data_IF_959871656211
#
_entry.id   IF_959871656211
#
_cell.length_a   1.000
_cell.length_b   1.000
_cell.length_c   1.000
_cell.angle_alpha   90.00
_cell.angle_beta   90.00
_cell.angle_gamma   90.00
#
_symmetry.space_group_name_H-M   'P 1'
#
loop_
_entity.id
_entity.type
_entity.pdbx_description
1 polymer ?
#
# COMPACT_ATOMS: atom_id res chain seq x y z
N UNK A 1 -5.50 16.74 -13.88
CA UNK A 1 -4.68 16.73 -15.72
C UNK A 1 -3.75 16.19 -15.07
N UNK A 2 -2.73 15.04 -14.31
CA UNK A 2 -1.94 14.63 -14.82
C UNK A 2 -2.00 12.81 -14.43
N UNK A 3 -2.19 12.14 -15.48
CA UNK A 3 -2.46 10.87 -15.42
C UNK A 3 -0.73 10.47 -15.49
N UNK A 4 0.09 10.23 -14.90
CA UNK A 4 1.23 9.24 -14.91
C UNK A 4 1.12 8.33 -15.65
N UNK A 5 1.06 7.37 -16.63
CA UNK A 5 1.48 6.53 -17.21
C UNK A 5 2.41 5.29 -16.70
N UNK A 6 2.17 4.12 -15.71
CA UNK A 6 2.28 3.49 -15.44
C UNK A 6 2.08 1.95 -16.38
N UNK A 7 2.45 1.82 -17.04
CA UNK A 7 2.56 0.88 -17.94
C UNK A 7 3.11 0.89 -19.06
N UNK A 8 4.52 0.12 -19.65
CA UNK A 8 5.44 0.63 -20.69
C UNK A 8 6.04 1.78 -20.29
N UNK A 9 6.92 1.75 -19.59
CA UNK A 9 8.41 2.12 -19.73
C UNK A 9 9.53 1.25 -20.32
N UNK A 10 9.65 0.92 -22.23
CA UNK A 10 10.36 0.58 -22.52
C UNK A 10 10.12 1.09 -24.29
N UNK A 11 9.87 2.39 -24.46
CA UNK A 11 9.74 3.30 -25.91
C UNK A 11 10.17 4.75 -25.75
N UNK A 12 11.71 4.61 -25.60
CA UNK A 12 12.40 6.30 -25.06
C UNK A 12 11.84 7.21 -26.35
N UNK A 13 10.99 7.92 -26.08
CA UNK A 13 10.66 9.16 -26.93
C UNK A 13 10.83 9.43 -28.29
N UNK A 14 11.40 8.86 -29.21
CA UNK A 14 11.25 8.78 -30.59
C UNK A 14 10.00 7.55 -31.12
N UNK A 15 9.39 6.78 -30.42
CA UNK A 15 8.41 5.86 -30.92
C UNK A 15 6.92 5.71 -30.77
N UNK A 16 6.57 7.04 -30.04
CA UNK A 16 5.37 7.29 -29.63
C UNK A 16 4.55 8.91 -30.64
N UNK A 17 5.52 9.18 -31.88
CA UNK A 17 5.59 9.72 -33.18
C UNK A 17 5.51 8.99 -34.06
N UNK A 18 6.19 8.09 -34.15
CA UNK A 18 6.19 7.40 -35.45
C UNK A 18 5.10 5.93 -35.05
N UNK A 19 4.86 6.06 -34.27
CA UNK A 19 3.36 4.88 -33.74
C UNK A 19 1.98 5.50 -34.17
N UNK A 20 1.95 7.17 -33.70
CA UNK A 20 0.94 7.60 -34.26
C UNK A 20 0.75 8.13 -35.58
N UNK A 21 2.03 8.42 -36.50
CA UNK A 21 1.83 8.41 -37.74
C UNK A 21 1.41 6.89 -38.51
N UNK A 22 2.30 5.55 -37.80
CA UNK A 22 1.95 4.44 -38.67
C UNK A 22 0.33 4.30 -38.47
N UNK A 23 -0.62 4.47 -37.28
CA UNK A 23 -1.53 4.20 -36.86
C UNK A 23 -2.51 5.07 -37.49
N UNK A 24 -2.10 6.16 -38.28
CA UNK A 24 -2.65 7.57 -39.48
C UNK A 24 -2.59 6.76 -40.62
N UNK A 25 -1.47 6.32 -41.16
CA UNK A 25 -1.74 5.72 -42.68
C UNK A 25 -2.00 4.64 -42.48
N UNK A 26 -2.36 3.50 -41.41
CA UNK A 26 -3.33 2.46 -41.79
C UNK A 26 -4.92 2.36 -41.73
N UNK A 27 -5.63 3.89 -41.48
CA UNK A 27 -6.55 3.58 -41.71
C UNK A 27 -7.29 3.42 -42.92
N UNK A 28 -6.76 3.36 -44.53
CA UNK A 28 -7.22 3.09 -45.60
C UNK A 28 -6.63 2.93 -46.12
N UNK A 29 -6.03 1.70 -46.03
CA UNK A 29 -5.67 0.77 -46.84
C UNK A 29 -5.35 -0.42 -47.42
N UNK A 30 -5.03 -1.46 -48.31
CA UNK A 30 -5.48 -2.43 -48.98
C UNK A 30 -4.45 -4.13 -48.22
N UNK A 31 -4.57 -4.94 -47.89
CA UNK A 31 -3.68 -6.05 -47.54
C UNK A 31 -2.24 -5.99 -47.16
N UNK A 32 -1.39 -5.63 -48.38
CA UNK A 32 0.14 -5.40 -48.21
C UNK A 32 0.33 -4.83 -47.39
N UNK A 33 0.08 -3.25 -47.63
CA UNK A 33 0.62 -1.99 -46.65
C UNK A 33 -0.10 -2.63 -45.02
N UNK A 34 -1.34 -2.97 -44.87
CA UNK A 34 -1.37 -3.44 -43.25
C UNK A 34 -0.11 -4.13 -43.01
N UNK A 35 0.32 -5.29 -43.64
CA UNK A 35 1.13 -6.51 -43.49
C UNK A 35 2.65 -5.63 -43.66
N UNK A 36 2.77 -4.63 -44.24
CA UNK A 36 4.06 -4.04 -43.86
C UNK A 36 4.15 -3.07 -42.47
N UNK A 37 3.32 -2.71 -42.20
CA UNK A 37 2.86 -1.51 -40.95
C UNK A 37 2.90 -2.64 -39.92
N UNK A 38 2.13 -3.71 -39.80
CA UNK A 38 2.75 -4.82 -38.90
C UNK A 38 4.13 -4.97 -38.28
N UNK A 39 5.01 -5.61 -39.51
CA UNK A 39 5.89 -6.09 -39.51
C UNK A 39 7.10 -4.97 -39.23
N UNK A 40 6.84 -3.44 -39.47
CA UNK A 40 7.20 -2.24 -39.06
C UNK A 40 7.51 -2.22 -37.63
N UNK A 41 6.23 -2.28 -36.46
CA UNK A 41 5.63 -1.85 -35.25
C UNK A 41 6.16 -3.37 -35.01
N UNK A 42 6.49 -4.27 -35.39
CA UNK A 42 6.80 -5.59 -34.66
C UNK A 42 8.65 -5.19 -34.42
N UNK A 43 9.18 -4.58 -35.46
CA UNK A 43 10.75 -4.18 -35.30
C UNK A 43 10.51 -2.50 -34.25
N UNK A 44 9.82 -2.46 -33.93
CA UNK A 44 9.85 -0.77 -33.03
C UNK A 44 9.14 -1.52 -31.85
N UNK A 45 8.49 -2.64 -31.68
CA UNK A 45 7.99 -2.99 -30.01
C UNK A 45 8.09 -4.66 -29.97
N UNK A 46 9.00 -4.81 -29.88
CA UNK A 46 9.03 -6.21 -29.02
C UNK A 46 7.64 -6.43 -27.96
N UNK A 47 6.94 -7.22 -28.30
CA UNK A 47 6.26 -7.90 -27.18
C UNK A 47 6.47 -8.77 -26.71
N UNK A 48 6.41 -8.79 -25.50
CA UNK A 48 6.64 -10.44 -24.61
C UNK A 48 5.23 -11.21 -25.04
N UNK A 49 5.73 -12.33 -25.85
CA UNK A 49 4.41 -13.60 -25.60
C UNK A 49 4.11 -13.70 -24.24
N UNK A 50 2.77 -13.66 -23.92
CA UNK A 50 1.87 -13.56 -22.39
C UNK A 50 2.61 -14.99 -21.65
N UNK A 51 3.21 -15.93 -22.21
CA UNK A 51 3.85 -17.23 -21.66
C UNK A 51 4.77 -16.73 -20.51
N UNK A 52 4.71 -17.40 -19.25
CA UNK A 52 5.61 -16.93 -17.93
C UNK A 52 6.92 -18.31 -18.44
N UNK A 53 7.66 -17.50 -19.25
CA UNK A 53 9.04 -18.37 -19.59
C UNK A 53 10.41 -18.53 -18.75
N UNK A 54 10.74 -19.69 -18.31
CA UNK A 54 12.11 -19.18 -17.37
C UNK A 54 13.24 -18.93 -18.99
N UNK A 55 14.32 -18.13 -18.24
CA UNK A 55 15.12 -17.43 -18.94
C UNK A 55 15.87 -18.17 -19.74
N UNK A 56 15.88 -19.52 -19.74
CA UNK A 56 16.65 -20.12 -20.64
C UNK A 56 15.60 -21.05 -22.13
N UNK A 57 14.09 -20.66 -21.64
CA UNK A 57 12.44 -21.25 -22.28
C UNK A 57 12.49 -20.56 -23.22
N UNK A 58 12.77 -19.18 -23.14
CA UNK A 58 12.89 -17.64 -23.88
C UNK A 58 13.79 -17.93 -25.21
N UNK A 59 12.95 -17.83 -26.54
CA UNK A 59 13.40 -18.93 -27.36
C UNK A 59 13.38 -17.15 -28.39
N UNK A 60 13.21 -16.26 -28.39
CA UNK A 60 12.75 -14.54 -28.84
C UNK A 60 14.01 -14.04 -28.72
N UNK A 61 14.97 -14.26 -29.99
CA UNK A 61 16.14 -12.96 -30.33
C UNK A 61 16.11 -12.11 -29.83
N UNK A 62 15.27 -11.22 -29.58
CA UNK A 62 15.55 -10.05 -28.91
C UNK A 62 14.93 -10.14 -27.31
N UNK A 63 13.70 -10.96 -27.20
CA UNK A 63 13.78 -10.94 -25.87
C UNK A 63 15.16 -11.72 -24.32
N UNK A 64 15.71 -12.65 -25.11
CA UNK A 64 16.64 -13.11 -24.30
C UNK A 64 17.76 -11.79 -23.56
N UNK A 65 18.17 -11.26 -24.42
CA UNK A 65 18.93 -9.68 -23.89
C UNK A 65 17.95 -8.85 -23.12
N UNK A 66 17.20 -8.45 -23.29
CA UNK A 66 16.16 -8.05 -22.54
C UNK A 66 15.96 -8.29 -21.12
N UNK A 67 15.37 -9.64 -20.82
CA UNK A 67 14.81 -10.40 -19.73
C UNK A 67 16.54 -10.49 -19.07
N UNK A 68 17.31 -10.80 -19.28
CA UNK A 68 18.92 -10.45 -18.75
C UNK A 68 19.42 -9.96 -18.09
N UNK A 69 18.98 -8.30 -18.83
CA UNK A 69 19.16 -6.63 -18.21
C UNK A 69 18.18 -6.34 -17.28
N UNK A 70 16.56 -6.91 -17.17
CA UNK A 70 16.00 -6.56 -16.35
C UNK A 70 15.78 -7.30 -14.98
N UNK A 71 16.57 -8.41 -15.17
CA UNK A 71 17.32 -9.28 -14.15
C UNK A 71 18.63 -8.73 -13.65
N UNK A 72 18.81 -8.54 -14.09
CA UNK A 72 20.45 -7.98 -13.43
C UNK A 72 19.66 -6.04 -13.02
N UNK A 73 19.04 -5.55 -13.42
CA UNK A 73 18.46 -4.39 -12.57
C UNK A 73 17.77 -4.80 -11.59
N UNK A 74 17.04 -6.21 -11.88
CA UNK A 74 15.87 -6.35 -10.40
C UNK A 74 16.98 -6.76 -9.49
N UNK A 75 18.09 -7.61 -10.14
CA UNK A 75 19.31 -8.11 -8.75
C UNK A 75 19.98 -6.92 -7.83
N UNK A 76 19.76 -5.48 -8.62
CA UNK A 76 21.05 -4.54 -8.08
C UNK A 76 19.79 -3.63 -7.41
N UNK A 77 18.34 -3.58 -7.88
CA UNK A 77 17.25 -2.81 -7.10
C UNK A 77 16.92 -3.26 -5.88
N UNK A 78 16.29 -4.49 -5.82
CA UNK A 78 15.89 -5.62 -4.44
C UNK A 78 17.03 -6.72 -4.12
N UNK A 79 18.17 -5.88 -3.55
CA UNK A 79 18.95 -6.66 -2.95
C UNK A 79 19.00 -6.01 -1.19
N UNK A 80 19.13 -7.35 -0.83
CA UNK A 80 19.50 -7.47 0.98
C UNK A 80 20.30 -6.62 1.51
N UNK A 81 20.21 -6.14 2.41
CA UNK A 81 21.28 -5.37 3.78
C UNK A 81 20.90 -6.03 4.90
N UNK A 82 22.35 -5.78 5.96
CA UNK A 82 22.18 -6.51 6.89
C UNK A 82 21.58 -5.24 8.19
N UNK A 83 20.70 -4.92 8.78
CA UNK A 83 20.19 -4.22 9.81
C UNK A 83 21.09 -3.94 11.16
N UNK A 84 21.04 -5.58 11.37
CA UNK A 84 21.82 -5.40 12.77
C UNK A 84 22.73 -7.50 12.52
N UNK A 85 23.37 -7.82 12.85
CA UNK A 85 23.83 -9.01 12.94
C UNK A 85 23.06 -9.91 13.87
N UNK A 86 22.02 -11.02 13.44
CA UNK A 86 21.49 -11.61 13.98
C UNK A 86 20.04 -11.61 14.14
N UNK A 87 19.82 -10.52 13.22
CA UNK A 87 18.31 -9.88 12.75
C UNK A 87 18.13 -10.34 10.90
N UNK A 88 16.87 -10.33 10.90
CA UNK A 88 16.68 -11.02 9.47
C UNK A 88 16.69 -9.58 8.72
N UNK A 89 17.63 -9.90 7.62
CA UNK A 89 18.18 -8.70 6.05
C UNK A 89 16.85 -8.19 5.83
N UNK A 90 17.04 -7.15 5.60
CA UNK A 90 15.95 -5.72 5.33
C UNK A 90 16.68 -5.45 3.70
N UNK A 91 15.16 -4.71 3.06
CA UNK A 91 15.55 -4.37 1.80
C UNK A 91 16.36 -3.09 1.90
N UNK A 92 17.63 -3.02 0.98
CA UNK A 92 18.69 -2.15 0.98
C UNK A 92 17.94 -0.84 0.00
N UNK A 93 18.02 0.29 1.01
CA UNK A 93 17.15 0.93 0.39
C UNK A 93 17.29 2.12 1.19
N UNK A 94 18.03 3.45 0.84
CA UNK A 94 18.27 4.80 1.52
C UNK A 94 17.15 5.46 2.19
N UNK A 95 16.13 5.16 1.41
CA UNK A 95 14.50 5.76 1.95
C UNK A 95 13.65 5.45 1.04
N UNK A 96 12.46 5.41 1.07
CA UNK A 96 10.87 5.52 0.77
C UNK A 96 11.71 5.69 -1.25
N UNK A 97 11.51 6.86 -1.38
CA UNK A 97 11.82 7.65 -2.76
C UNK A 97 13.38 6.91 -3.34
N UNK A 98 13.73 6.01 -2.61
CA UNK A 98 15.56 5.34 -3.40
C UNK A 98 14.22 3.90 -3.94
N UNK A 99 13.15 3.56 -3.85
CA UNK A 99 12.55 2.18 -4.25
C UNK A 99 12.28 3.33 -5.51
N UNK A 100 11.72 1.53 -6.30
CA UNK A 100 11.28 1.63 -7.62
C UNK A 100 10.05 2.21 -7.75
N UNK A 101 9.23 3.02 -8.46
CA UNK A 101 8.06 3.56 -8.31
C UNK A 101 6.63 2.83 -7.75
N UNK A 102 6.86 1.09 -8.86
CA UNK A 102 6.42 0.02 -8.59
C UNK A 102 5.93 -0.11 -6.78
N UNK A 103 6.92 -0.33 -5.77
CA UNK A 103 6.77 -0.63 -4.99
C UNK A 103 6.78 0.80 -3.51
N UNK A 104 6.40 2.04 -4.23
CA UNK A 104 6.19 2.82 -3.23
C UNK A 104 4.60 2.90 -3.51
N UNK A 105 4.39 3.69 -2.24
CA UNK A 105 2.64 4.08 -2.30
C UNK A 105 2.54 5.57 -2.81
N UNK A 106 1.52 5.57 -3.24
CA UNK A 106 1.24 6.88 -4.16
C UNK A 106 1.69 8.02 -3.91
N UNK A 107 1.94 9.16 -4.36
CA UNK A 107 2.59 10.31 -4.09
C UNK A 107 1.78 11.03 -2.98
N UNK A 108 0.03 10.76 -3.11
CA UNK A 108 -1.30 11.69 -2.54
C UNK A 108 -0.90 10.83 -1.05
N UNK A 109 -0.98 9.93 -0.99
CA UNK A 109 -0.32 8.82 1.00
C UNK A 109 0.65 9.30 1.48
N UNK A 110 1.31 9.15 0.55
CA UNK A 110 2.65 9.79 0.93
C UNK A 110 2.87 11.14 1.88
N UNK A 111 2.17 12.25 1.25
CA UNK A 111 2.13 13.33 1.21
C UNK A 111 1.19 13.64 2.61
N UNK A 112 0.00 12.87 2.59
CA UNK A 112 -0.79 13.08 3.33
C UNK A 112 -0.29 12.43 5.06
N UNK A 113 0.20 10.76 4.72
CA UNK A 113 0.83 10.52 6.04
C UNK A 113 1.82 11.57 6.56
N UNK A 114 2.41 11.54 6.15
CA UNK A 114 4.05 12.80 6.46
C UNK A 114 3.40 14.34 6.66
N UNK A 115 2.38 14.52 6.30
CA UNK A 115 1.49 16.08 6.86
C UNK A 115 0.96 16.03 8.17
N UNK A 116 -0.30 14.46 8.18
CA UNK A 116 -0.72 14.24 9.53
C UNK A 116 -0.06 13.62 10.11
N UNK A 117 1.54 13.09 10.09
CA UNK A 117 2.18 12.96 10.97
C UNK A 117 2.56 13.88 11.64
N UNK A 118 3.51 15.41 11.60
CA UNK A 118 3.89 16.20 11.55
C UNK A 118 3.28 17.38 12.20
N UNK A 119 1.48 17.09 12.10
CA UNK A 119 0.57 17.88 12.45
C UNK A 119 0.33 17.21 14.04
N UNK A 120 -0.13 15.97 13.66
CA UNK A 120 -0.07 14.97 15.25
C UNK A 120 1.02 15.66 16.40
N UNK A 121 2.39 15.37 16.21
CA UNK A 121 3.37 15.39 16.54
C UNK A 121 3.62 16.61 17.09
N UNK A 122 3.32 18.29 15.90
CA UNK A 122 3.20 19.29 16.71
C UNK A 122 2.39 19.72 17.52
N UNK A 123 0.98 19.20 17.52
CA UNK A 123 -0.29 18.93 18.60
C UNK A 123 0.49 18.58 20.53
N UNK A 124 0.90 17.39 19.72
CA UNK A 124 1.55 16.94 21.28
C UNK A 124 2.42 17.91 22.16
N UNK A 125 3.39 18.06 21.28
CA UNK A 125 4.19 19.05 21.75
C UNK A 125 3.86 20.34 22.39
N UNK A 126 2.55 20.69 21.51
CA UNK A 126 2.31 22.12 21.95
C UNK A 126 1.53 21.68 23.37
N UNK A 127 1.02 21.01 23.44
CA UNK A 127 0.18 19.86 24.55
C UNK A 127 1.15 19.80 25.72
N UNK A 128 2.70 19.42 25.62
CA UNK A 128 3.72 19.41 26.80
C UNK A 128 3.51 17.94 26.52
N UNK A 129 2.93 17.33 26.14
CA UNK A 129 2.77 15.48 26.09
C UNK A 129 3.91 14.82 25.96
N UNK A 130 4.81 15.36 24.50
CA UNK A 130 5.62 14.59 24.17
C UNK A 130 6.62 14.16 24.84
N UNK A 131 7.23 15.01 25.82
CA UNK A 131 8.30 14.87 27.07
C UNK A 131 8.12 14.70 28.05
N UNK A 132 6.69 14.08 28.76
CA UNK A 132 5.68 13.79 30.15
C UNK A 132 6.51 12.55 30.24
N UNK A 133 7.39 12.08 30.95
CA UNK A 133 7.52 10.64 31.67
C UNK A 133 6.87 10.87 32.78
N UNK A 134 5.89 11.22 33.09
CA UNK A 134 5.31 11.07 34.40
C UNK A 134 4.32 10.02 33.75
N UNK A 135 3.43 9.62 35.17
CA UNK A 135 2.83 8.38 35.17
C UNK A 135 1.35 9.23 35.30
N UNK A 136 0.22 8.45 34.58
CA UNK A 136 -1.17 8.69 34.50
C UNK A 136 -1.94 9.53 36.25
N UNK A 137 -2.39 10.49 36.58
CA UNK A 137 -3.17 10.27 37.71
C UNK A 137 -4.11 9.48 38.19
N UNK A 138 -4.92 9.61 37.30
CA UNK A 138 -6.19 8.57 37.10
C UNK A 138 -6.55 7.47 35.92
N UNK A 139 -7.38 6.98 36.23
CA UNK A 139 -7.74 5.95 34.33
C UNK A 139 -8.43 6.76 33.55
N UNK A 140 -9.57 7.95 34.30
CA UNK A 140 -10.20 8.85 33.51
C UNK A 140 -9.37 10.27 32.39
N UNK A 141 -8.65 10.23 33.10
CA UNK A 141 -7.20 11.08 32.46
C UNK A 141 -7.00 10.81 31.24
N UNK A 142 -6.72 9.41 31.10
CA UNK A 142 -5.86 8.54 29.80
C UNK A 142 -7.46 8.68 28.59
N UNK A 143 -8.67 8.67 29.21
CA UNK A 143 -9.66 8.60 28.42
C UNK A 143 -9.73 10.21 27.69
N UNK A 144 -9.23 10.88 28.10
CA UNK A 144 -9.31 12.12 27.68
C UNK A 144 -8.80 12.87 26.23
N UNK A 145 -7.64 11.55 25.99
CA UNK A 145 -7.14 11.82 24.86
C UNK A 145 -7.83 10.70 23.72
N UNK A 146 -8.96 11.01 23.29
CA UNK A 146 -8.90 9.94 22.34
C UNK A 146 -8.81 9.93 21.00
N UNK A 147 -7.49 9.72 20.51
CA UNK A 147 -6.76 9.43 19.42
C UNK A 147 -7.38 7.68 18.84
N UNK A 148 -8.27 7.19 19.14
CA UNK A 148 -8.71 6.42 18.76
C UNK A 148 -8.42 4.81 19.14
N UNK A 149 -7.62 5.19 20.02
CA UNK A 149 -7.40 3.58 20.97
C UNK A 149 -7.37 3.94 22.30
N UNK A 150 -8.56 3.00 22.85
CA UNK A 150 -8.46 2.99 24.67
C UNK A 150 -7.38 2.54 25.25
N UNK A 151 -6.45 3.01 25.89
CA UNK A 151 -4.84 2.80 26.13
C UNK A 151 -4.82 1.81 27.15
N UNK A 152 -5.79 1.73 27.78
CA UNK A 152 -5.61 0.51 29.33
C UNK A 152 -6.49 -0.81 28.44
N UNK A 153 -7.39 -1.13 27.45
CA UNK A 153 -7.23 -2.18 26.32
C UNK A 153 -6.04 -2.44 26.13
N UNK A 154 -5.17 -1.94 25.28
CA UNK A 154 -3.81 -2.25 24.99
C UNK A 154 -2.60 -0.61 24.71
N UNK A 155 -2.36 -1.53 26.32
CA UNK A 155 -1.18 -0.93 26.50
C UNK A 155 0.43 -0.97 25.58
N UNK A 156 1.07 -0.09 25.08
CA UNK A 156 2.05 -0.29 23.69
C UNK A 156 3.32 -1.45 24.42
N UNK A 157 3.56 -0.77 26.12
CA UNK A 157 4.47 -1.33 27.08
C UNK A 157 4.02 -1.75 28.30
N UNK A 158 4.66 -2.16 29.08
CA UNK A 158 3.86 -2.57 30.34
C UNK A 158 5.30 -2.42 31.31
N UNK A 159 5.65 -1.19 32.20
CA UNK A 159 6.59 -1.37 33.18
C UNK A 159 6.86 -2.09 34.34
N UNK A 160 6.34 -3.21 34.72
CA UNK A 160 6.27 -3.44 35.62
C UNK A 160 6.15 -4.96 35.04
N UNK A 161 6.84 -6.21 35.85
CA UNK A 161 6.46 -7.46 35.50
C UNK A 161 4.80 -7.98 36.26
N UNK A 162 4.58 -9.10 35.47
CA UNK A 162 3.28 -9.71 35.61
C UNK A 162 3.53 -9.89 37.23
N UNK A 163 1.73 -9.54 37.87
CA UNK A 163 1.79 -10.03 39.45
C UNK A 163 1.83 -11.41 39.63
N UNK A 164 2.74 -12.17 40.50
CA UNK A 164 2.81 -13.59 40.53
C UNK A 164 1.66 -13.90 41.37
N UNK A 165 0.82 -13.50 42.47
CA UNK A 165 -0.40 -13.46 43.03
C UNK A 165 -1.06 -13.18 42.68
N UNK A 166 -2.80 -13.86 42.54
CA UNK A 166 -4.21 -13.06 42.32
C UNK A 166 -4.48 -12.44 43.66
N UNK A 167 -5.16 -11.19 43.21
CA UNK A 167 -6.25 -10.10 44.21
C UNK A 167 -4.71 -9.13 45.08
N UNK A 168 -4.23 -8.90 44.43
CA UNK A 168 -2.83 -8.31 45.41
C UNK A 168 -3.02 -7.18 44.66
N UNK A 169 -2.98 -6.33 43.34
CA UNK A 169 -3.24 -5.75 42.68
C UNK A 169 -4.12 -4.33 43.06
N UNK A 170 -3.90 -2.95 42.83
CA UNK A 170 -4.56 -1.86 43.18
C UNK A 170 -4.61 -1.05 42.20
N UNK A 171 -5.52 -0.62 41.84
CA UNK A 171 -5.44 0.65 40.83
C UNK A 171 -4.02 1.52 40.96
N UNK A 172 -3.60 1.99 42.12
CA UNK A 172 -2.49 2.80 41.92
C UNK A 172 -1.31 1.62 41.56
N UNK A 173 -0.98 0.43 41.67
CA UNK A 173 -0.27 -0.76 41.02
C UNK A 173 -0.64 -0.83 39.42
N UNK A 174 -1.80 -1.11 38.86
CA UNK A 174 -2.25 -0.86 37.68
C UNK A 174 -1.40 0.57 36.70
N UNK A 175 -2.20 2.08 37.68
CA UNK A 175 -1.61 2.87 36.70
C UNK A 175 0.14 2.99 36.71
N UNK A 176 1.24 2.40 37.84
CA UNK A 176 2.63 2.01 37.47
C UNK A 176 2.93 0.62 36.61
N UNK A 177 1.87 -0.13 36.16
CA UNK A 177 2.43 -1.28 35.32
C UNK A 177 1.69 -0.44 33.90
N UNK A 178 0.77 0.71 33.37
CA UNK A 178 0.79 0.62 32.45
C UNK A 178 1.87 2.03 32.32
N UNK A 179 1.72 1.93 30.83
CA UNK A 179 3.13 3.19 30.10
C UNK A 179 2.49 4.69 30.61
N UNK A 180 3.63 5.52 30.87
CA UNK A 180 3.87 6.68 30.65
C UNK A 180 2.60 7.47 30.16
N UNK A 181 2.91 8.80 30.32
CA UNK A 181 1.75 9.82 29.03
C UNK A 181 2.60 9.96 28.13
N UNK A 182 3.88 10.57 27.81
CA UNK A 182 4.38 10.20 26.70
C UNK A 182 4.31 8.74 25.67
N UNK A 183 5.03 7.84 26.15
CA UNK A 183 4.56 6.87 25.91
C UNK A 183 2.97 6.38 25.10
N UNK A 184 2.24 6.57 25.94
CA UNK A 184 0.59 6.45 26.20
C UNK A 184 0.11 7.29 24.66
N UNK A 185 0.69 8.33 24.63
CA UNK A 185 -0.06 9.56 23.46
C UNK A 185 0.98 9.17 22.32
N UNK A 186 2.08 8.85 22.36
CA UNK A 186 2.82 8.17 21.01
C UNK A 186 2.26 7.40 20.12
N UNK A 187 1.94 6.38 21.31
CA UNK A 187 1.40 4.98 20.55
C UNK A 187 0.20 5.43 20.66
N UNK A 188 -1.16 6.07 20.94
CA UNK A 188 -2.23 6.59 20.15
C UNK A 188 -2.37 7.40 19.06
N UNK A 189 -0.99 7.91 19.01
CA UNK A 189 -1.09 9.48 17.73
C UNK A 189 -0.25 8.31 16.65
N UNK A 190 0.47 7.31 17.18
CA UNK A 190 0.82 6.40 15.98
C UNK A 190 -0.22 5.67 15.15
N UNK A 191 -1.09 5.12 16.25
CA UNK A 191 -2.39 3.95 15.81
C UNK A 191 -3.88 5.54 14.92
N UNK A 192 -3.42 6.08 15.86
CA UNK A 192 -4.38 7.03 14.84
C UNK A 192 -3.97 7.52 13.42
N UNK A 193 -2.69 8.19 13.07
CA UNK A 193 -2.02 8.15 12.03
C UNK A 193 -2.48 6.85 10.81
N UNK A 194 -1.99 6.07 11.40
CA UNK A 194 -1.94 4.63 10.62
C UNK A 194 -3.62 3.92 10.08
N UNK A 195 -4.66 4.87 11.30
CA UNK A 195 -6.09 4.27 10.87
C UNK A 195 -6.61 5.17 10.27
N UNK A 196 -5.81 6.39 9.49
CA UNK A 196 -6.30 7.36 8.64
C UNK A 196 -6.31 6.93 7.55
N UNK A 197 -7.58 7.03 6.56
CA UNK A 197 -7.69 6.26 5.37
C UNK A 197 -7.47 7.70 3.91
N UNK A 198 -6.60 7.16 3.74
CA UNK A 198 -6.10 7.89 2.68
C UNK A 198 -6.96 8.68 1.16
N UNK A 199 -7.01 9.95 0.74
CA UNK A 199 -8.01 10.52 0.15
C UNK A 199 -7.86 9.72 -1.81
N UNK A 200 -6.82 9.19 -1.38
CA UNK A 200 -6.71 8.14 -3.00
C UNK A 200 -7.12 6.87 -2.86
N UNK A 201 -7.56 6.31 -1.85
CA UNK A 201 -7.94 5.08 -1.19
C UNK A 201 -9.05 4.65 -2.30
N UNK A 202 -8.63 3.03 -2.49
CA UNK A 202 -9.47 2.20 -3.45
C UNK A 202 -9.43 1.03 -3.04
N UNK A 203 -10.79 0.79 -2.72
CA UNK A 203 -11.40 -0.47 -1.81
C UNK A 203 -11.68 -1.76 -2.96
N UNK A 204 -11.21 -2.44 -2.20
CA UNK A 204 -10.82 -4.29 -3.24
C UNK A 204 -11.76 -4.16 -4.19
N UNK A 205 -11.37 -4.73 -4.89
CA UNK A 205 -11.51 -5.23 -6.29
C UNK A 205 -12.30 -4.29 -7.17
N UNK A 206 -11.90 -3.20 -6.67
CA UNK A 206 -11.70 -1.51 -7.59
C UNK A 206 -10.41 -1.69 -7.76
N UNK A 207 -10.40 -1.29 -9.89
CA UNK A 207 -9.19 -1.05 -10.37
C UNK A 207 -8.91 0.29 -11.24
N UNK A 208 -8.86 1.11 -11.04
CA UNK A 208 -8.87 2.66 -11.37
C UNK A 208 -7.85 2.42 -12.97
N UNK A 209 -7.09 1.63 -13.05
CA UNK A 209 -6.11 0.93 -14.04
C UNK A 209 -6.50 -0.16 -15.49
N UNK A 210 -6.65 0.10 -16.34
CA UNK A 210 -7.41 -0.89 -17.29
C UNK A 210 -5.79 -1.54 -17.82
N UNK A 211 -5.56 -2.55 -16.81
CA UNK A 211 -4.61 -3.59 -17.20
C UNK A 211 -4.72 -4.53 -18.26
N UNK A 212 -5.95 -5.05 -18.52
CA UNK A 212 -6.53 -6.09 -19.73
C UNK A 212 -7.13 -5.58 -20.87
N UNK A 213 -7.03 -5.99 -21.80
CA UNK A 213 -7.61 -5.68 -22.73
C UNK A 213 -9.16 -6.84 -23.24
N UNK A 214 -8.73 -8.19 -22.89
CA UNK A 214 -9.47 -9.21 -22.87
C UNK A 214 -11.10 -9.55 -22.33
N UNK A 215 -11.68 -9.38 -23.34
CA UNK A 215 -13.57 -10.02 -22.39
C UNK A 215 -13.56 -10.61 -21.61
N UNK A 216 -12.98 -11.66 -21.08
CA UNK A 216 -12.64 -13.05 -20.47
C UNK A 216 -12.05 -11.99 -18.67
N UNK A 217 -10.92 -11.67 -18.27
CA UNK A 217 -10.92 -10.94 -17.40
C UNK A 217 -11.95 -9.69 -17.10
N UNK A 218 -12.51 -9.42 -18.09
CA UNK A 218 -13.39 -8.19 -17.77
C UNK A 218 -14.86 -8.65 -17.15
N UNK A 219 -14.59 -9.94 -17.37
CA UNK A 219 -16.12 -10.71 -16.89
C UNK A 219 -15.94 -10.98 -15.86
N UNK A 220 -15.11 -11.48 -15.36
CA UNK A 220 -14.45 -11.87 -13.81
C UNK A 220 -14.58 -11.02 -12.96
N UNK A 221 -13.89 -9.67 -13.17
CA UNK A 221 -13.87 -8.85 -12.46
C UNK A 221 -15.17 -8.10 -12.22
N UNK A 222 -16.22 -7.86 -12.93
CA UNK A 222 -17.51 -7.49 -13.25
C UNK A 222 -18.17 -8.93 -11.89
N UNK A 223 -18.02 -9.53 -12.12
CA UNK A 223 -18.83 -10.79 -11.14
C UNK A 223 -18.15 -10.97 -9.70
N UNK A 224 -16.86 -11.01 -9.86
CA UNK A 224 -16.25 -10.55 -8.33
C UNK A 224 -16.85 -9.40 -7.17
N UNK A 225 -16.70 -8.18 -8.35
CA UNK A 225 -17.47 -6.82 -7.77
C UNK A 225 -19.15 -6.92 -7.80
N UNK A 226 -19.55 -7.98 -7.75
CA UNK A 226 -21.09 -8.41 -7.98
C UNK A 226 -20.89 -8.51 -6.66
N UNK A 227 -19.98 -9.71 -6.24
CA UNK A 227 -19.97 -10.84 -4.93
C UNK A 227 -19.93 -10.19 -3.70
N UNK A 228 -18.69 -9.40 -4.00
CA UNK A 228 -18.04 -8.31 -2.90
C UNK A 228 -19.91 -7.00 -2.66
N UNK A 229 -20.35 -6.60 -3.61
CA UNK A 229 -21.34 -5.63 -3.50
C UNK A 229 -22.15 -6.70 -2.78
N UNK A 230 -22.38 -7.98 -2.78
CA UNK A 230 -23.80 -8.77 -2.00
C UNK A 230 -23.20 -8.77 -0.75
N UNK A 231 -21.99 -9.04 -0.79
CA UNK A 231 -21.31 -9.30 0.96
C UNK A 231 -21.48 -8.00 1.81
N UNK A 232 -20.72 -7.10 1.22
CA UNK A 232 -21.38 -5.57 1.80
C UNK A 232 -22.93 -5.35 2.24
N UNK A 233 -24.05 -5.46 1.50
CA UNK A 233 -25.01 -5.73 1.81
C UNK A 233 -25.21 -6.35 3.05
N UNK A 234 -24.82 -7.65 2.64
CA UNK A 234 -25.18 -8.70 3.88
C UNK A 234 -24.47 -8.37 5.02
N UNK A 235 -23.00 -8.00 5.15
CA UNK A 235 -22.61 -7.10 6.46
C UNK A 235 -23.84 -5.99 6.89
N UNK A 236 -23.64 -5.15 6.34
CA UNK A 236 -25.01 -3.93 6.96
C UNK A 236 -25.81 -4.38 7.42
N UNK A 237 -26.61 -5.54 6.85
CA UNK A 237 -27.80 -5.88 7.37
C UNK A 237 -27.24 -6.76 8.68
N UNK A 238 -26.44 -7.16 8.73
CA UNK A 238 -26.32 -8.13 10.17
C UNK A 238 -26.05 -6.54 10.82
N UNK A 239 -25.26 -5.94 10.43
CA UNK A 239 -24.61 -5.01 11.59
C UNK A 239 -26.03 -4.05 12.26
N UNK A 240 -26.87 -3.69 11.67
CA UNK A 240 -28.04 -3.18 12.38
C UNK A 240 -28.14 -3.54 13.73
N UNK A 241 -28.71 -4.94 14.09
CA UNK A 241 -28.83 -5.36 14.92
C UNK A 241 -27.80 -5.38 16.16
N UNK A 242 -26.48 -5.03 15.80
CA UNK A 242 -25.40 -5.07 16.93
C UNK A 242 -25.48 -4.02 17.55
N UNK A 243 -24.92 -3.91 18.38
CA UNK A 243 -24.61 -2.44 19.66
C UNK A 243 -23.58 -2.05 19.50
N UNK A 244 -22.08 -2.85 18.86
CA UNK A 244 -21.23 -2.55 18.12
C UNK A 244 -21.03 -3.27 17.05
N UNK A 245 -21.36 -2.58 15.82
CA UNK A 245 -21.01 -3.21 14.18
C UNK A 245 -19.44 -3.07 14.31
N UNK A 246 -19.85 -4.55 13.29
CA UNK A 246 -18.06 -4.47 13.02
C UNK A 246 -18.14 -4.66 11.56
N UNK A 247 -17.44 -3.62 11.38
CA UNK A 247 -17.16 -2.93 9.70
C UNK A 247 -15.67 -3.06 8.81
N UNK A 248 -15.16 -3.45 9.73
CA UNK A 248 -13.48 -3.85 9.26
C UNK A 248 -13.37 -4.48 8.30
N UNK A 249 -14.48 -5.89 8.16
CA UNK A 249 -14.23 -6.73 7.12
C UNK A 249 -15.43 -6.05 5.80
N UNK A 250 -15.79 -4.85 5.96
CA UNK A 250 -16.63 -4.90 4.93
C UNK A 250 -15.99 -4.43 3.23
N UNK A 251 -16.05 -4.80 2.52
CA UNK A 251 -15.69 -4.99 1.36
C UNK A 251 -15.57 -3.15 0.61
N UNK A 252 -16.25 -2.21 1.05
CA UNK A 252 -16.32 -1.18 1.18
C UNK A 252 -14.80 -0.26 1.57
N UNK A 253 -14.78 -1.01 2.34
CA UNK A 253 -14.10 -0.10 3.60
C UNK A 253 -12.13 -0.99 3.72
N UNK A 254 -12.11 -2.37 3.12
CA UNK A 254 -10.95 -2.64 2.57
C UNK A 254 -10.19 -2.27 1.48
N UNK A 255 -9.03 -1.36 1.61
CA UNK A 255 -7.86 -0.96 0.44
C UNK A 255 -7.72 -2.49 -0.24
N UNK A 256 -7.46 -2.29 -1.78
CA UNK A 256 -7.42 -3.24 -2.63
C UNK A 256 -5.66 -3.83 -2.26
N UNK A 257 -4.79 -2.89 -1.52
CA UNK A 257 -3.30 -3.15 -1.50
C UNK A 257 -3.24 -2.47 -0.05
N UNK A 258 -1.99 -3.66 0.75
CA UNK A 258 -1.46 -2.24 2.18
C UNK A 258 -1.00 -1.23 1.57
N UNK A 259 -1.63 -0.60 2.16
CA UNK A 259 -1.12 1.25 1.39
C UNK A 259 -1.20 2.10 2.26
N UNK A 260 -0.78 1.71 3.47
CA UNK A 260 -0.81 2.71 5.09
C UNK A 260 0.03 3.97 4.57
#
# INVERSE_FOLDING_TARGET
>A
MLSYDVTVSYCRHRGRHHFQQCLHQAGGRGRRERARVARQLQRCCSFHEGNALRVFEDTHLLGRPSRKRELKEREEDYRWDVYAEGIPHIMKADGPLSLPAEVRFSFTKTTEFYFTAAAGLTELQLKGLDDCKENWPDIDSIDRYDYGGWMPNNPITLQLPPPTTKGTTSEATMLKTLPDVNATVQGMATIWLLSKRSTDFVSLGQYPEEHFSEEIPFTFIKDFQAELRQLSAEIKARNVDLEIPYTYMDPGDIENSVAI
#
